data_IF_126461019328
#
_entry.id   IF_126461019328
#
_cell.length_a   1.000
_cell.length_b   1.000
_cell.length_c   1.000
_cell.angle_alpha   90.00
_cell.angle_beta   90.00
_cell.angle_gamma   90.00
#
_symmetry.space_group_name_H-M   'P 1'
#
loop_
_entity.id
_entity.type
_entity.pdbx_description
1 polymer ?
#
# COMPACT_ATOMS: atom_id res chain seq x y z
N UNK A 1 2.03 2.30 -8.33
CA UNK A 1 1.93 0.98 -7.84
C UNK A 1 0.48 0.41 -8.51
N UNK A 2 1.22 -1.26 -8.72
CA UNK A 2 0.10 -1.88 -9.50
C UNK A 2 0.08 -3.31 -8.45
N UNK A 3 -1.14 -4.00 -9.41
CA UNK A 3 -0.83 -5.20 -8.87
C UNK A 3 -0.43 -6.66 -9.81
N UNK A 4 -0.89 -7.97 -9.91
CA UNK A 4 -0.53 -8.75 -10.90
C UNK A 4 -1.67 -8.81 -11.53
N UNK A 5 -1.71 -8.19 -12.97
CA UNK A 5 -3.24 -8.26 -13.85
C UNK A 5 -2.76 -9.24 -14.65
N UNK A 6 -3.67 -10.40 -14.81
CA UNK A 6 -4.13 -11.23 -15.80
C UNK A 6 -4.47 -11.29 -16.63
N UNK A 7 -3.65 -11.50 -18.09
CA UNK A 7 -4.55 -11.36 -19.25
C UNK A 7 -5.86 -12.41 -19.56
N UNK A 8 -6.48 -12.15 -20.24
CA UNK A 8 -8.03 -12.59 -20.80
C UNK A 8 -8.83 -12.08 -21.45
N UNK A 9 -9.94 -12.70 -21.99
CA UNK A 9 -11.08 -11.96 -22.25
C UNK A 9 -11.95 -10.87 -21.59
N UNK A 10 -11.69 -11.03 -19.34
CA UNK A 10 -12.05 -10.02 -19.03
C UNK A 10 -10.48 -10.13 -17.97
N UNK A 11 -9.63 -9.31 -18.22
CA UNK A 11 -8.65 -8.88 -17.18
C UNK A 11 -8.98 -8.80 -16.03
N UNK A 12 -8.29 -9.74 -15.08
CA UNK A 12 -8.64 -9.48 -13.55
C UNK A 12 -7.22 -9.07 -12.96
N UNK A 13 -7.48 -8.10 -12.13
CA UNK A 13 -6.55 -7.82 -11.30
C UNK A 13 -6.86 -9.17 -9.88
N UNK A 14 -5.32 -9.34 -9.65
CA UNK A 14 -5.35 -9.96 -8.47
C UNK A 14 -5.38 -8.94 -7.53
N UNK A 15 -6.46 -8.96 -6.80
CA UNK A 15 -6.80 -7.81 -5.92
C UNK A 15 -6.58 -8.80 -4.33
N UNK A 16 -7.62 -8.29 -3.30
CA UNK A 16 -7.94 -8.86 -2.18
C UNK A 16 -8.50 -10.13 -2.13
N UNK A 17 -9.17 -10.74 -2.97
CA UNK A 17 -9.77 -11.74 -2.85
C UNK A 17 -8.98 -12.97 -4.64
N UNK A 18 -8.75 -14.28 -3.86
CA UNK A 18 -8.33 -15.29 -4.59
C UNK A 18 -8.56 -15.07 -5.91
N UNK A 19 -8.13 -14.61 -7.02
CA UNK A 19 -7.92 -14.90 -8.29
C UNK A 19 -6.69 -15.96 -8.66
N UNK A 20 -6.60 -16.88 -7.49
CA UNK A 20 -5.19 -17.90 -7.85
C UNK A 20 -6.02 -19.34 -7.49
N UNK A 21 -4.89 -20.56 -7.29
CA UNK A 21 -5.41 -21.44 -6.80
C UNK A 21 -5.17 -21.47 -5.11
N UNK A 22 -6.35 -22.38 -4.68
CA UNK A 22 -6.89 -22.55 -3.26
C UNK A 22 -5.49 -22.72 -2.77
N UNK A 23 -4.58 -23.43 -3.31
CA UNK A 23 -3.33 -23.69 -2.20
C UNK A 23 -2.24 -22.28 -2.37
N UNK A 24 -1.98 -21.21 -2.81
CA UNK A 24 -2.02 -19.79 -2.78
C UNK A 24 -0.28 -19.99 -2.90
N UNK A 25 -0.50 -21.06 -3.76
CA UNK A 25 1.68 -20.75 -4.30
C UNK A 25 1.20 -19.98 -5.42
N UNK A 26 2.23 -19.35 -6.22
CA UNK A 26 2.83 -18.81 -7.50
C UNK A 26 3.13 -20.19 -8.77
N UNK A 27 2.20 -20.35 -9.30
CA UNK A 27 2.50 -21.30 -10.80
C UNK A 27 3.62 -20.91 -11.76
N UNK A 28 4.58 -21.60 -12.18
CA UNK A 28 5.47 -21.30 -12.79
C UNK A 28 4.58 -20.25 -14.04
N UNK A 29 3.51 -20.54 -14.77
CA UNK A 29 2.86 -19.88 -15.59
C UNK A 29 3.11 -18.42 -14.98
N UNK A 30 2.05 -18.20 -13.57
CA UNK A 30 2.13 -17.00 -13.24
C UNK A 30 2.99 -16.10 -12.77
N UNK A 31 4.14 -16.71 -12.38
CA UNK A 31 6.06 -15.80 -12.40
C UNK A 31 6.39 -15.54 -13.35
N UNK A 32 5.77 -16.61 -14.58
CA UNK A 32 6.27 -15.65 -16.02
C UNK A 32 5.23 -14.83 -16.55
N UNK A 33 4.39 -14.46 -15.93
CA UNK A 33 3.47 -13.47 -16.43
C UNK A 33 3.37 -12.32 -15.98
N UNK A 34 4.21 -12.10 -14.14
CA UNK A 34 4.05 -11.16 -13.95
C UNK A 34 6.00 -10.66 -13.98
N UNK A 35 6.65 -11.74 -14.44
CA UNK A 35 8.14 -10.72 -15.24
C UNK A 35 7.59 -10.11 -16.03
N UNK A 36 6.77 -10.60 -17.27
CA UNK A 36 6.36 -9.82 -18.80
C UNK A 36 5.43 -8.95 -18.19
N UNK A 37 5.06 -8.94 -17.42
CA UNK A 37 4.07 -7.68 -16.86
C UNK A 37 5.52 -6.18 -16.28
N UNK A 38 6.20 -6.65 -15.58
CA UNK A 38 6.80 -5.44 -14.55
C UNK A 38 8.00 -5.34 -15.77
N UNK A 39 8.53 -6.26 -16.36
CA UNK A 39 9.52 -5.91 -17.17
C UNK A 39 9.24 -5.02 -18.40
N UNK A 40 7.63 -5.03 -19.00
CA UNK A 40 7.25 -4.23 -19.90
C UNK A 40 6.99 -2.76 -19.26
N UNK A 41 6.64 -2.86 -18.09
CA UNK A 41 6.81 -1.65 -17.34
C UNK A 41 7.91 -0.98 -17.26
N UNK A 42 8.68 -1.94 -16.37
CA UNK A 42 10.04 -0.74 -16.36
C UNK A 42 10.90 -0.52 -18.03
N UNK A 43 10.39 -1.18 -18.70
CA UNK A 43 11.15 -1.10 -20.22
C UNK A 43 10.08 0.87 -20.91
N UNK A 44 8.68 0.85 -20.41
CA UNK A 44 8.19 1.94 -21.11
C UNK A 44 8.43 3.53 -20.08
N UNK A 45 8.81 2.83 -18.58
CA UNK A 45 9.40 3.91 -17.65
C UNK A 45 10.41 4.21 -17.58
N UNK A 46 11.34 3.45 -17.75
CA UNK A 46 12.69 3.84 -17.85
C UNK A 46 12.97 3.60 -16.52
N UNK A 47 14.93 3.76 -16.12
CA UNK A 47 15.60 3.44 -14.62
C UNK A 47 14.79 4.42 -13.88
N UNK A 48 14.35 5.84 -14.19
CA UNK A 48 14.12 6.80 -12.93
C UNK A 48 12.94 6.67 -12.59
N UNK A 49 11.86 6.03 -13.05
CA UNK A 49 10.55 5.63 -12.29
C UNK A 49 10.52 4.65 -11.38
N UNK A 50 10.59 4.81 -10.30
CA UNK A 50 9.91 3.83 -9.17
C UNK A 50 8.93 3.09 -9.24
N UNK A 51 8.46 1.78 -9.21
CA UNK A 51 7.85 0.75 -9.56
C UNK A 51 7.76 0.20 -8.36
N UNK A 52 6.48 0.04 -7.76
CA UNK A 52 6.07 -0.91 -6.41
C UNK A 52 4.96 -1.71 -7.03
N UNK A 53 5.00 -3.03 -6.38
CA UNK A 53 4.13 -4.07 -7.17
C UNK A 53 3.33 -4.68 -5.79
N UNK A 54 2.18 -4.80 -5.71
CA UNK A 54 1.04 -5.00 -4.59
C UNK A 54 0.90 -6.58 -4.87
N UNK A 55 0.89 -7.28 -4.15
CA UNK A 55 0.90 -8.81 -3.80
C UNK A 55 -1.00 -9.44 -2.59
N UNK A 56 -1.12 -8.37 -2.39
CA UNK A 56 -1.80 -8.46 -1.33
C UNK A 56 -1.83 -9.49 -0.65
N UNK A 57 -2.62 -10.71 0.14
CA UNK A 57 -2.71 -11.84 0.38
C UNK A 57 -2.81 -12.62 -0.17
N UNK A 58 -2.31 -12.47 -1.54
CA UNK A 58 -2.74 -14.11 -2.73
C UNK A 58 -1.90 -14.85 -2.39
N UNK A 59 -0.86 -14.70 -1.67
CA UNK A 59 0.63 -15.79 -1.69
C UNK A 59 0.72 -16.48 -0.25
N UNK A 60 1.18 -17.50 -0.12
CA UNK A 60 1.99 -18.33 0.83
C UNK A 60 3.20 -17.71 0.52
N UNK A 61 4.29 -17.92 1.79
CA UNK A 61 5.58 -17.45 1.64
C UNK A 61 6.39 -17.94 0.63
N UNK A 62 5.96 -19.20 0.18
CA UNK A 62 6.94 -19.79 -0.78
C UNK A 62 7.18 -19.28 -2.00
N UNK A 63 5.53 -18.96 -2.28
CA UNK A 63 4.61 -18.53 -3.66
C UNK A 63 5.49 -17.27 -3.84
N UNK A 64 5.15 -16.03 -2.89
CA UNK A 64 5.93 -14.92 -2.32
C UNK A 64 7.18 -14.55 -2.72
N UNK A 65 7.94 -15.93 -2.04
CA UNK A 65 9.61 -15.81 -2.21
C UNK A 65 9.67 -15.96 -3.96
N UNK A 66 9.05 -16.68 -4.77
CA UNK A 66 9.50 -16.78 -5.73
C UNK A 66 9.24 -15.81 -6.59
N UNK A 67 8.30 -15.43 -6.68
CA UNK A 67 7.52 -13.65 -7.39
C UNK A 67 9.14 -13.02 -6.87
N UNK A 68 8.93 -12.65 -5.77
CA UNK A 68 10.09 -11.78 -5.71
C UNK A 68 11.39 -11.66 -5.97
N UNK A 69 12.07 -12.97 -6.08
CA UNK A 69 13.33 -14.09 -6.72
C UNK A 69 13.28 -13.13 -8.38
N UNK A 70 12.23 -14.04 -9.03
CA UNK A 70 11.78 -13.61 -10.14
C UNK A 70 11.96 -12.06 -10.87
N UNK A 71 11.40 -11.07 -9.71
CA UNK A 71 11.61 -9.68 -10.19
C UNK A 71 12.41 -9.04 -9.51
N UNK A 72 13.62 -9.82 -9.14
CA UNK A 72 14.80 -8.90 -8.42
C UNK A 72 15.59 -7.80 -9.64
N UNK A 73 15.53 -8.76 -10.91
CA UNK A 73 15.78 -7.60 -11.83
C UNK A 73 15.62 -6.40 -12.59
N UNK A 74 14.62 -6.04 -11.94
CA UNK A 74 13.92 -5.04 -12.18
C UNK A 74 13.54 -3.61 -11.50
N UNK A 75 14.22 -3.91 -10.04
CA UNK A 75 14.59 -2.94 -9.59
C UNK A 75 13.46 -2.60 -8.69
N UNK A 76 12.41 -3.12 -8.21
CA UNK A 76 11.29 -2.23 -7.63
C UNK A 76 11.63 -1.61 -6.33
N UNK A 77 10.71 -0.53 -6.42
CA UNK A 77 10.75 -0.26 -4.94
C UNK A 77 10.60 -0.42 -3.28
N UNK A 78 9.41 -1.39 -3.59
CA UNK A 78 9.22 -2.72 -3.03
C UNK A 78 8.04 -3.62 -3.49
N UNK A 79 7.70 -4.72 -2.81
CA UNK A 79 7.04 -5.46 -3.02
C UNK A 79 6.24 -5.58 -1.73
N UNK A 80 4.97 -4.92 -1.73
CA UNK A 80 3.61 -5.02 -0.73
C UNK A 80 3.33 -6.59 -0.57
N UNK A 81 3.01 -6.85 0.44
CA UNK A 81 2.35 -8.09 0.88
C UNK A 81 1.90 -8.10 1.96
N UNK A 82 0.33 -8.29 2.35
CA UNK A 82 -0.24 -8.80 3.30
C UNK A 82 0.21 -10.04 4.42
N UNK A 83 0.76 -10.07 5.56
CA UNK A 83 1.07 -11.09 5.99
C UNK A 83 0.99 -11.13 7.32
N UNK A 84 0.14 -11.92 7.74
CA UNK A 84 -0.15 -11.99 9.77
C UNK A 84 0.88 -12.53 10.16
N UNK A 85 1.79 -13.19 9.83
CA UNK A 85 2.96 -14.31 10.47
C UNK A 85 4.62 -13.15 10.42
N UNK A 86 4.73 -13.03 11.37
CA UNK A 86 5.74 -11.96 11.15
C UNK A 86 7.12 -12.74 10.97
N UNK A 87 7.30 -14.02 11.10
CA UNK A 87 8.17 -14.96 10.89
C UNK A 87 8.43 -15.22 9.45
N UNK A 88 7.41 -15.80 8.83
CA UNK A 88 6.68 -16.04 7.46
C UNK A 88 7.79 -14.55 6.25
N UNK A 89 7.10 -13.52 7.18
CA UNK A 89 7.44 -12.39 6.39
C UNK A 89 9.33 -11.99 6.49
N UNK A 90 9.40 -12.25 8.15
CA UNK A 90 10.96 -12.19 7.60
C UNK A 90 11.75 -13.28 7.02
N UNK A 91 11.59 -14.50 6.98
CA UNK A 91 11.92 -15.43 5.86
C UNK A 91 11.47 -15.38 4.57
N UNK A 92 10.55 -14.30 3.96
CA UNK A 92 10.51 -13.78 2.45
C UNK A 92 11.43 -12.63 2.37
N UNK A 93 11.72 -11.68 3.81
CA UNK A 93 12.33 -10.86 3.21
C UNK A 93 13.62 -11.03 3.26
N UNK A 94 14.09 -11.90 3.98
CA UNK A 94 15.38 -12.52 3.74
C UNK A 94 15.82 -13.12 2.33
N UNK A 95 15.17 -13.98 1.80
CA UNK A 95 14.96 -15.08 1.17
C UNK A 95 15.14 -14.38 -0.54
N UNK A 96 14.90 -13.68 -0.47
CA UNK A 96 14.83 -12.28 -1.93
C UNK A 96 15.72 -10.55 -1.79
N UNK A 97 15.81 -10.21 -2.59
CA UNK A 97 16.56 -8.93 -2.52
C UNK A 97 15.38 -7.47 -2.16
N UNK A 98 14.17 -7.37 -3.29
CA UNK A 98 13.39 -6.63 -3.49
C UNK A 98 13.07 -5.67 -1.65
N UNK A 99 12.73 -4.65 -1.52
CA UNK A 99 12.21 -4.29 0.03
C UNK A 99 10.70 -4.64 0.16
N UNK A 100 10.53 -5.15 1.11
CA UNK A 100 9.31 -5.60 1.74
C UNK A 100 8.22 -4.07 2.10
N UNK A 101 6.97 -4.06 1.74
CA UNK A 101 6.08 -2.94 2.36
C UNK A 101 5.23 -3.82 2.88
N UNK A 102 4.36 -3.49 4.34
CA UNK A 102 3.24 -4.42 4.81
C UNK A 102 2.81 -3.35 6.03
N UNK A 103 1.97 -3.88 6.23
CA UNK A 103 1.03 -3.34 7.89
C UNK A 103 -0.12 -2.73 7.94
N UNK A 104 -0.51 -2.72 6.72
CA UNK A 104 -2.25 -1.74 6.18
C UNK A 104 -3.31 -2.69 7.54
N UNK A 105 -3.01 -3.96 7.28
CA UNK A 105 -3.91 -4.86 8.00
C UNK A 105 -3.45 -5.12 10.01
N UNK A 106 -2.45 -4.04 10.18
CA UNK A 106 -2.39 -4.62 11.72
C UNK A 106 -2.61 -3.18 12.09
N UNK A 107 -3.26 -3.51 13.32
CA UNK A 107 -4.00 -2.38 14.19
C UNK A 107 -2.91 -2.58 16.02
N UNK A 108 -2.82 -1.22 16.23
CA UNK A 108 -2.01 -0.69 17.74
C UNK A 108 -0.84 -1.39 17.54
N UNK A 109 0.15 -0.53 18.67
CA UNK A 109 1.31 -1.09 18.16
C UNK A 109 1.88 -2.75 18.75
N UNK A 110 0.80 -3.19 19.48
CA UNK A 110 0.97 -4.82 20.01
C UNK A 110 0.77 -5.34 18.26
N UNK A 111 0.26 -5.04 17.53
CA UNK A 111 0.35 -5.76 16.63
C UNK A 111 1.14 -5.54 15.36
N UNK A 112 2.31 -4.32 15.39
CA UNK A 112 3.19 -3.89 14.60
C UNK A 112 4.79 -4.06 15.22
N UNK A 113 4.81 -4.81 16.67
CA UNK A 113 5.72 -5.09 17.35
C UNK A 113 6.25 -6.18 17.05
N UNK A 114 5.97 -7.80 16.44
CA UNK A 114 6.28 -8.61 16.51
C UNK A 114 7.57 -8.47 15.08
N UNK A 115 6.60 -7.53 13.86
CA UNK A 115 7.45 -7.30 12.80
C UNK A 115 8.76 -6.37 13.37
N UNK A 116 8.43 -5.79 13.42
CA UNK A 116 9.82 -4.65 13.97
C UNK A 116 10.99 -5.10 14.30
N UNK A 117 10.39 -6.33 15.52
CA UNK A 117 11.59 -6.85 15.86
C UNK A 117 12.13 -7.97 15.54
N UNK A 118 11.32 -8.68 14.39
CA UNK A 118 12.08 -9.56 13.61
C UNK A 118 12.83 -8.82 12.32
N UNK A 119 12.76 -7.36 12.36
CA UNK A 119 13.13 -6.71 10.73
C UNK A 119 12.35 -7.29 9.93
N UNK A 120 10.94 -7.41 9.90
CA UNK A 120 10.12 -8.04 8.89
C UNK A 120 9.75 -7.41 7.76
N UNK A 121 10.14 -6.61 7.82
CA UNK A 121 9.51 -4.98 6.68
C UNK A 121 10.82 -3.97 6.50
N UNK A 122 10.55 -3.38 4.95
CA UNK A 122 11.74 -1.98 4.73
C UNK A 122 10.60 -0.85 5.54
N UNK A 123 9.45 -0.84 5.26
CA UNK A 123 8.51 0.22 4.93
C UNK A 123 7.54 -0.38 5.65
N UNK A 124 6.57 0.86 6.21
CA UNK A 124 5.49 0.70 7.46
C UNK A 124 3.77 0.85 6.09
N UNK A 125 3.29 -0.02 6.21
CA UNK A 125 1.95 0.48 5.69
C UNK A 125 1.20 0.81 6.24
N UNK A 126 0.67 2.34 7.28
CA UNK A 126 0.12 2.33 8.45
C UNK A 126 -1.53 3.10 7.47
N UNK A 127 -2.43 2.40 8.03
CA UNK A 127 -3.88 3.13 7.83
C UNK A 127 -4.23 3.92 8.84
N UNK A 128 -4.17 5.14 8.54
CA UNK A 128 -5.07 6.10 9.64
C UNK A 128 -6.33 5.80 9.97
N UNK A 129 -7.47 5.80 8.76
CA UNK A 129 -8.79 5.74 9.04
C UNK A 129 -9.40 4.20 9.83
N UNK A 130 -8.81 2.85 9.75
CA UNK A 130 -8.36 1.97 10.25
C UNK A 130 -8.16 1.92 11.82
N UNK A 131 -7.54 2.65 11.83
CA UNK A 131 -6.71 2.75 13.77
C UNK A 131 -6.71 3.84 14.68
N UNK A 132 -7.22 5.07 13.52
CA UNK A 132 -6.89 6.70 14.33
C UNK A 132 -5.64 7.64 14.22
N UNK A 133 -5.70 8.21 13.82
CA UNK A 133 -4.64 9.29 13.93
C UNK A 133 -3.92 8.95 14.93
N UNK A 134 -4.20 9.20 16.14
CA UNK A 134 -3.10 8.97 17.31
C UNK A 134 -2.61 7.57 17.26
N UNK A 135 -3.26 6.29 17.10
CA UNK A 135 -2.27 4.98 17.14
C UNK A 135 -1.46 5.29 15.71
N UNK A 136 -1.93 5.89 14.40
CA UNK A 136 -0.77 5.69 13.84
C UNK A 136 0.26 6.61 13.48
N UNK A 137 0.06 7.16 13.86
CA UNK A 137 1.21 8.44 14.92
C UNK A 137 2.23 7.48 15.87
N UNK A 138 1.85 6.96 16.69
CA UNK A 138 2.70 6.30 17.81
C UNK A 138 3.54 4.81 17.09
N UNK A 139 2.66 4.14 16.04
CA UNK A 139 3.28 3.55 15.27
C UNK A 139 4.49 4.09 14.20
N UNK A 140 4.20 4.98 13.88
CA UNK A 140 5.26 5.55 13.13
C UNK A 140 6.35 6.25 13.78
N UNK A 141 6.40 6.66 15.29
CA UNK A 141 7.20 6.99 16.31
C UNK A 141 7.78 5.86 16.40
N UNK A 142 7.51 4.44 17.20
CA UNK A 142 7.88 3.60 17.39
C UNK A 142 8.74 3.05 15.78
N UNK A 143 8.25 2.93 14.54
CA UNK A 143 8.75 2.43 13.27
C UNK A 143 10.69 3.15 13.33
N UNK A 144 10.45 4.42 13.45
CA UNK A 144 11.54 5.32 13.57
C UNK A 144 12.66 4.92 14.35
N UNK A 145 11.89 4.44 15.69
CA UNK A 145 12.63 3.90 16.83
C UNK A 145 14.00 1.87 16.20
N UNK A 146 13.43 2.14 15.35
CA UNK A 146 13.89 0.67 14.24
C UNK A 146 13.90 0.90 13.21
N UNK A 147 14.69 2.26 12.54
CA UNK A 147 14.95 3.00 11.68
C UNK A 147 14.14 2.21 10.31
N UNK A 148 12.46 2.28 10.58
CA UNK A 148 11.74 2.21 9.57
C UNK A 148 11.03 3.56 8.82
N UNK A 149 10.94 3.55 7.89
CA UNK A 149 10.42 4.82 7.25
C UNK A 149 8.92 4.18 7.26
N UNK A 150 7.55 4.93 7.05
CA UNK A 150 6.02 4.66 6.86
C UNK A 150 6.01 5.02 5.97
N UNK A 151 5.12 4.47 5.07
CA UNK A 151 3.85 4.66 3.73
C UNK A 151 2.65 4.62 3.95
N UNK A 152 1.86 5.70 4.43
CA UNK A 152 0.69 5.68 4.76
C UNK A 152 -0.25 4.83 3.58
N UNK A 153 -0.99 3.93 4.16
CA UNK A 153 -1.83 2.93 3.43
C UNK A 153 -3.16 4.17 3.04
N UNK A 154 -3.82 4.35 2.05
CA UNK A 154 -4.34 5.30 1.68
C UNK A 154 -5.12 4.79 0.37
N UNK A 155 -6.11 4.16 0.33
CA UNK A 155 -7.00 3.48 -1.26
C UNK A 155 -8.95 3.35 -0.10
N UNK A 156 -8.61 5.06 -0.11
CA UNK A 156 -10.13 5.22 0.31
C UNK A 156 -10.87 6.43 -0.48
N UNK A 157 -11.22 7.53 0.86
CA UNK A 157 -11.99 8.90 0.00
C UNK A 157 -10.73 9.99 0.47
N UNK A 158 -11.27 10.90 -0.54
CA UNK A 158 -10.57 12.04 -0.08
C UNK A 158 -10.40 12.50 1.37
N UNK A 159 -11.14 12.24 2.21
CA UNK A 159 -10.83 12.61 3.95
C UNK A 159 -9.97 11.79 4.12
N UNK A 160 -10.06 10.49 4.06
CA UNK A 160 -8.60 9.50 4.24
C UNK A 160 -7.24 10.33 3.79
N UNK A 161 -7.48 10.80 2.52
CA UNK A 161 -6.01 11.55 1.77
C UNK A 161 -5.92 12.66 2.74
N UNK A 162 -6.56 13.22 3.10
CA UNK A 162 -6.26 14.37 4.26
C UNK A 162 -5.75 14.24 5.75
N UNK A 163 -6.18 12.61 6.33
CA UNK A 163 -5.97 12.46 7.64
C UNK A 163 -4.81 11.18 7.68
N UNK A 164 -4.24 11.41 6.23
CA UNK A 164 -3.02 10.60 5.84
C UNK A 164 -1.78 11.13 5.88
N UNK A 165 -2.46 13.11 4.83
CA UNK A 165 -1.84 13.72 4.93
C UNK A 165 -0.76 14.69 6.09
N UNK A 166 -2.07 15.08 6.73
CA UNK A 166 -2.26 15.00 8.51
C UNK A 166 -1.25 14.60 9.40
N UNK A 167 -0.97 13.02 8.84
CA UNK A 167 -0.10 12.16 9.52
C UNK A 167 1.36 12.16 9.35
N UNK A 168 1.65 12.53 7.81
CA UNK A 168 2.80 12.80 7.42
C UNK A 168 3.48 13.81 7.63
N UNK A 169 2.68 15.07 7.89
CA UNK A 169 3.19 16.80 8.65
C UNK A 169 3.46 16.31 10.13
N UNK A 170 2.98 14.93 10.81
CA UNK A 170 3.46 15.68 12.05
C UNK A 170 4.17 14.02 12.80
N UNK A 171 5.39 13.50 11.41
CA UNK A 171 6.48 12.23 11.48
C UNK A 171 7.49 12.76 10.80
N UNK A 172 8.60 12.17 11.43
CA UNK A 172 9.94 12.44 10.48
C UNK A 172 10.35 11.57 9.62
N UNK A 173 9.72 10.23 9.80
CA UNK A 173 10.14 8.92 9.00
C UNK A 173 9.13 8.54 7.65
N UNK A 174 8.84 9.81 6.78
CA UNK A 174 7.80 9.26 5.74
C UNK A 174 8.89 9.23 4.69
N UNK A 175 8.52 8.30 3.91
CA UNK A 175 9.15 7.89 2.59
C UNK A 175 8.18 8.43 1.55
N UNK A 176 6.73 7.93 1.57
CA UNK A 176 5.93 8.25 -0.14
C UNK A 176 4.29 8.17 1.05
N UNK A 177 3.83 8.66 0.76
CA UNK A 177 2.22 8.56 0.92
C UNK A 177 1.13 7.90 -0.32
N UNK A 178 0.39 7.00 -0.55
CA UNK A 178 -0.13 6.46 -1.34
C UNK A 178 -1.73 7.43 -1.63
N UNK A 179 -1.45 7.98 -2.67
CA UNK A 179 -2.95 8.34 -3.47
C UNK A 179 -3.52 6.98 -4.36
N UNK A 180 -5.06 7.33 -3.81
CA UNK A 180 -6.00 6.55 -4.81
C UNK A 180 -6.25 7.65 -6.01
N UNK A 181 -6.28 6.66 -7.01
CA UNK A 181 -6.79 7.64 -8.17
C UNK A 181 -8.34 6.94 -8.87
N UNK A 182 -8.29 5.60 -8.49
CA UNK A 182 -8.96 5.39 -9.46
C UNK A 182 -10.61 4.55 -8.58
N UNK A 183 -10.97 5.09 -7.63
CA UNK A 183 -11.62 4.48 -6.52
C UNK A 183 -13.24 5.05 -7.45
N UNK A 184 -14.26 5.72 -6.73
CA UNK A 184 -15.59 6.15 -7.04
C UNK A 184 -15.55 7.49 -7.81
N UNK A 185 -16.21 7.71 -9.23
CA UNK A 185 -16.76 8.97 -9.66
C UNK A 185 -16.72 9.93 -8.73
N UNK A 186 -17.55 9.87 -7.59
CA UNK A 186 -18.39 11.04 -6.78
C UNK A 186 -17.30 11.25 -5.62
N UNK A 187 -15.78 10.91 -5.33
CA UNK A 187 -15.01 10.59 -4.62
C UNK A 187 -15.15 12.14 -3.80
N UNK A 188 -14.43 12.86 -5.06
CA UNK A 188 -13.90 14.40 -5.08
C UNK A 188 -15.09 15.16 -4.78
N UNK A 189 -16.64 14.72 -4.30
CA UNK A 189 -17.54 15.83 -4.35
C UNK A 189 -18.41 15.28 -2.95
N UNK A 190 -17.80 14.34 -2.07
CA UNK A 190 -18.35 14.20 -0.78
C UNK A 190 -17.32 15.09 0.16
N UNK A 191 -16.42 15.81 -0.11
CA UNK A 191 -15.56 16.70 0.60
C UNK A 191 -15.51 18.05 0.42
N UNK A 192 -15.18 18.93 1.16
CA UNK A 192 -15.69 20.13 0.90
C UNK A 192 -14.20 20.78 -0.24
N UNK A 193 -13.25 20.14 -0.06
CA UNK A 193 -11.97 20.02 -0.68
C UNK A 193 -11.08 19.08 -1.35
N UNK A 194 -10.62 19.18 -2.21
CA UNK A 194 -9.78 17.60 -2.96
C UNK A 194 -7.70 18.22 -2.25
N UNK A 195 -7.30 17.22 -2.13
CA UNK A 195 -6.12 17.44 -1.90
C UNK A 195 -5.18 18.07 -3.30
N UNK A 196 -4.50 19.21 -2.83
CA UNK A 196 -4.00 19.63 -4.08
C UNK A 196 -2.70 18.52 -4.30
N UNK A 197 -2.80 18.12 -5.61
CA UNK A 197 -0.96 17.63 -6.21
C UNK A 197 -0.39 18.62 -7.34
N UNK A 198 0.58 18.66 -6.75
CA UNK A 198 1.58 19.29 -7.98
C UNK A 198 3.22 19.30 -7.87
N UNK A 199 3.50 18.63 -8.94
CA UNK A 199 5.10 18.22 -9.17
C UNK A 199 4.93 16.68 -8.28
N UNK A 200 4.14 15.86 -7.84
CA UNK A 200 4.34 14.69 -7.16
C UNK A 200 4.12 15.37 -5.94
N UNK A 201 3.76 16.44 -5.38
CA UNK A 201 3.96 16.73 -3.88
C UNK A 201 2.20 16.83 -3.97
N UNK A 202 2.07 16.75 -2.55
CA UNK A 202 0.82 16.58 -1.67
C UNK A 202 0.35 18.07 -0.70
N UNK A 203 -0.37 19.23 -0.98
CA UNK A 203 0.14 20.09 -0.30
C UNK A 203 -0.69 20.18 0.93
N UNK A 204 -0.57 20.61 2.62
CA UNK A 204 -0.70 20.20 3.66
C UNK A 204 -1.97 21.37 3.69
N UNK A 205 -3.02 21.19 3.69
CA UNK A 205 -4.12 22.32 4.34
C UNK A 205 -3.65 23.23 5.49
N UNK A 206 -4.00 24.40 5.41
CA UNK A 206 -3.41 25.37 6.74
C UNK A 206 -5.17 25.05 7.49
N UNK A 207 -6.15 24.70 6.99
CA UNK A 207 -7.32 24.60 8.07
C UNK A 207 -7.24 24.23 9.37
N UNK A 208 -8.19 24.19 10.46
CA UNK A 208 -8.16 23.77 11.49
C UNK A 208 -8.54 21.91 11.16
N UNK A 209 -8.59 21.25 11.89
CA UNK A 209 -8.77 19.95 11.94
C UNK A 209 -7.85 19.27 11.10
N UNK A 210 -8.45 18.22 9.76
CA UNK A 210 -7.82 17.73 8.51
C UNK A 210 -7.97 18.31 7.64
N UNK A 211 -8.43 19.85 7.75
CA UNK A 211 -8.44 20.85 7.02
C UNK A 211 -9.65 20.79 5.69
N UNK A 212 -10.14 19.81 5.76
CA UNK A 212 -11.28 19.37 4.84
C UNK A 212 -12.46 18.89 5.81
N UNK A 213 -14.03 18.90 5.30
CA UNK A 213 -14.97 18.32 5.95
C UNK A 213 -15.72 17.87 4.98
N UNK A 214 -16.68 16.64 4.98
CA UNK A 214 -17.48 16.49 4.78
C UNK A 214 -18.44 16.62 4.32
N UNK A 215 -18.91 16.80 2.50
CA UNK A 215 -20.19 17.60 2.40
C UNK A 215 -21.20 16.52 2.71
N UNK A 216 -22.07 16.97 3.46
CA UNK A 216 -23.24 16.63 4.16
C UNK A 216 -24.22 16.34 2.89
N UNK A 217 -24.12 16.92 2.02
CA UNK A 217 -25.15 17.17 0.63
C UNK A 217 -24.85 15.92 -0.14
N UNK A 218 -23.71 15.86 -0.90
CA UNK A 218 -23.21 15.64 -1.31
C UNK A 218 -23.17 14.19 -1.01
N UNK A 219 -22.88 13.33 0.14
CA UNK A 219 -22.46 12.23 0.81
C UNK A 219 -24.05 11.60 1.08
N UNK A 220 -25.26 12.47 1.03
CA UNK A 220 -26.44 12.06 1.14
C UNK A 220 -27.04 11.58 -0.70
N UNK A 221 -26.82 12.61 -0.93
CA UNK A 221 -26.48 11.68 -2.67
C UNK A 221 -26.18 10.79 -3.20
N UNK A 222 -25.10 10.06 -2.23
CA UNK A 222 -24.54 8.46 -2.70
C UNK A 222 -24.74 8.27 -1.69
N UNK A 223 -25.42 7.76 -0.58
CA UNK A 223 -25.90 7.52 0.45
C UNK A 223 -26.12 6.06 -0.76
N UNK A 224 -25.74 4.77 0.17
CA UNK A 224 -25.98 3.41 -0.33
C UNK A 224 -27.47 3.19 0.44
N UNK A 225 -28.52 3.25 -1.00
CA UNK A 225 -29.51 2.70 -0.31
C UNK A 225 -29.39 1.49 0.00
N UNK A 226 -29.73 0.64 0.93
CA UNK A 226 -29.54 -1.24 1.04
C UNK A 226 -30.73 -1.86 1.03
#
# INVERSE_FOLDING_TARGET
KTNIVFPGENPSMIGNMFAGSNDQNAPTDLVRHTVEQIGAMRQAVGPDIDICLDINYNFKTEGAINIGRALEPFDLFWMEIDNQDPESLAQLKSAQRTPICTGEQLLGLRQYQPYFRRHAMDTVKVDVQWQGFSQAKKVAELAEVYELNIAPHNYNSQLSSFQSLNLTAAVSNVRIMESDVDSSPWRDEITTQVPEIENGFMTIPDGPGWGCDLDEKAAKKYAFEG
#
